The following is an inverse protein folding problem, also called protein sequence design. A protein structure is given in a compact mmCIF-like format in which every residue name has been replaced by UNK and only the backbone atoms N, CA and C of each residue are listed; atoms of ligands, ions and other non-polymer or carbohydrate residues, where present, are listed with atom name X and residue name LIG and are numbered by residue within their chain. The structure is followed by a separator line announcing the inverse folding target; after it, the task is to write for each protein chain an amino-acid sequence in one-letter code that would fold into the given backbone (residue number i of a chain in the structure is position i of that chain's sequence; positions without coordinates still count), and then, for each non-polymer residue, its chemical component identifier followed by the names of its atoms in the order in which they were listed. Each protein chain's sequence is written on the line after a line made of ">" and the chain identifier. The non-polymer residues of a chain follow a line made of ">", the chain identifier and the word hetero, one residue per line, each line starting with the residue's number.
data_IF_758445458525
#
_entry.id   IF_758445458525
#
_cell.length_a   1.000
_cell.length_b   1.000
_cell.length_c   1.000
_cell.angle_alpha   90.00
_cell.angle_beta   90.00
_cell.angle_gamma   90.00
#
_symmetry.space_group_name_H-M   'P 1'
#
loop_
_entity.id
_entity.type
_entity.pdbx_description
1 polymer ?
#
# COMPACT_ATOMS: atom_id res chain seq x y z
N UNK A 1 -3.65 -10.22 1.09
CA UNK A 1 -2.96 -9.98 1.85
C UNK A 1 -3.10 -9.21 3.12
N UNK A 2 -2.09 -8.99 4.21
CA UNK A 2 -2.44 -8.74 5.43
C UNK A 2 -1.89 -7.26 5.63
N UNK A 3 -2.47 -6.12 6.65
CA UNK A 3 -2.21 -5.11 6.72
C UNK A 3 -0.85 -5.27 7.96
N UNK A 4 -0.13 -4.07 7.37
CA UNK A 4 1.49 -4.08 8.35
C UNK A 4 0.75 -3.83 9.77
N UNK A 5 1.68 -3.98 10.43
CA UNK A 5 1.33 -4.03 12.52
C UNK A 5 2.09 -2.55 12.68
N UNK A 6 3.34 -2.21 12.05
CA UNK A 6 4.43 -1.57 12.43
C UNK A 6 4.76 -0.44 11.54
N UNK A 7 4.82 1.42 11.55
CA UNK A 7 4.83 2.12 10.80
C UNK A 7 5.67 1.99 9.55
N UNK A 8 7.22 1.17 10.14
CA UNK A 8 7.93 0.78 9.34
C UNK A 8 7.57 -0.08 8.02
N UNK A 9 7.06 -1.17 8.83
CA UNK A 9 6.40 -2.05 7.78
C UNK A 9 5.93 -1.50 6.80
N UNK A 10 4.51 -0.93 7.10
CA UNK A 10 3.54 -0.40 6.18
C UNK A 10 3.99 0.81 5.15
N UNK A 11 4.88 1.19 5.83
CA UNK A 11 5.90 2.48 4.56
C UNK A 11 6.58 1.54 3.60
N UNK A 12 7.13 0.25 3.68
CA UNK A 12 7.63 -0.82 3.07
C UNK A 12 6.85 -1.10 2.40
N UNK A 13 5.85 -1.92 2.48
CA UNK A 13 4.88 -2.27 2.10
C UNK A 13 4.24 -1.46 1.28
N UNK A 14 4.09 -0.28 0.88
CA UNK A 14 3.65 0.76 0.37
C UNK A 14 4.48 0.78 -0.81
N UNK A 15 5.83 0.88 -0.26
CA UNK A 15 6.76 0.45 -1.75
C UNK A 15 6.45 -0.29 -2.44
N UNK A 16 6.80 -1.17 -1.89
CA UNK A 16 6.82 -2.54 -2.17
C UNK A 16 5.03 -2.69 -3.51
N UNK A 17 4.44 -2.20 -3.22
CA UNK A 17 2.72 -2.22 -3.76
C UNK A 17 2.45 -1.02 -4.40
N UNK A 18 3.67 0.01 -4.66
CA UNK A 18 3.84 1.11 -5.85
C UNK A 18 4.71 0.14 -6.60
N UNK A 19 5.87 -0.14 -6.32
CA UNK A 19 6.87 -1.04 -7.30
C UNK A 19 6.07 -2.30 -8.42
N UNK A 20 5.20 -3.04 -7.69
CA UNK A 20 4.44 -3.86 -8.31
C UNK A 20 3.20 -3.29 -9.30
N UNK A 21 2.60 -2.01 -8.60
CA UNK A 21 1.96 -1.36 -9.72
C UNK A 21 2.62 -0.92 -11.31
N UNK A 22 3.81 -0.31 -11.08
CA UNK A 22 4.69 -0.06 -12.18
C UNK A 22 5.00 -1.74 -12.80
N UNK A 23 5.23 -2.20 -12.63
CA UNK A 23 5.50 -3.94 -13.40
C UNK A 23 4.44 -4.03 -13.81
N UNK A 24 3.06 -3.88 -13.45
CA UNK A 24 1.93 -5.06 -14.27
C UNK A 24 1.27 -3.16 -15.06
N UNK A 25 1.77 -1.99 -15.04
CA UNK A 25 1.73 -0.95 -15.77
C UNK A 25 2.71 -1.43 -17.16
N UNK A 26 3.93 -1.80 -16.62
CA UNK A 26 4.89 -1.94 -18.00
C UNK A 26 4.08 -3.38 -18.97
N UNK A 27 3.37 -4.18 -18.02
CA UNK A 27 2.50 -5.46 -18.72
C UNK A 27 1.45 -4.94 -19.48
N UNK A 28 0.75 -3.82 -19.40
CA UNK A 28 -0.16 -3.03 -19.74
C UNK A 28 -1.26 -3.75 -18.97
N UNK A 29 -1.58 -4.66 -17.95
CA UNK A 29 -1.83 -5.27 -17.16
C UNK A 29 -2.95 -3.48 -15.96
N UNK A 30 -3.99 -3.12 -16.56
CA UNK A 30 -5.10 -2.25 -15.68
C UNK A 30 -5.51 -2.59 -14.51
N UNK A 31 -5.90 -4.23 -13.99
CA UNK A 31 -6.21 -4.43 -13.26
C UNK A 31 -5.52 -4.60 -11.89
N UNK A 32 -4.47 -5.54 -12.58
CA UNK A 32 -3.12 -5.61 -11.48
C UNK A 32 -2.58 -4.61 -10.86
N UNK A 33 -2.28 -3.16 -11.73
CA UNK A 33 -2.27 -1.38 -11.42
C UNK A 33 -3.54 -0.73 -10.50
N UNK A 34 -4.47 -1.20 -10.79
CA UNK A 34 -5.83 -0.96 -9.80
C UNK A 34 -5.33 -1.61 -8.54
N UNK A 35 -5.31 -2.68 -8.11
CA UNK A 35 -5.31 -3.63 -7.38
C UNK A 35 -4.20 -3.28 -6.37
N UNK A 36 -2.93 -2.61 -6.89
CA UNK A 36 -1.77 -2.93 -5.78
C UNK A 36 -1.66 -1.30 -5.49
N UNK A 37 -2.44 -0.05 -6.85
CA UNK A 37 -2.40 1.19 -6.11
C UNK A 37 -3.27 1.58 -5.21
N UNK A 38 -4.52 0.42 -5.00
CA UNK A 38 -5.71 0.18 -3.86
C UNK A 38 -5.01 -0.11 -2.42
N UNK A 39 -4.12 -1.68 -2.63
CA UNK A 39 -3.19 -1.76 -1.37
C UNK A 39 -2.42 -0.42 -0.94
N UNK A 40 -1.66 -0.24 -2.06
CA UNK A 40 -0.76 1.36 -1.44
C UNK A 40 -1.58 2.02 -0.57
N UNK A 41 -3.03 2.78 -1.08
CA UNK A 41 -3.87 3.30 -0.21
C UNK A 41 -4.57 3.03 0.92
N UNK A 42 -4.59 1.85 1.20
CA UNK A 42 -5.04 0.92 2.26
C UNK A 42 -3.79 1.01 3.62
N UNK A 43 -2.51 1.08 3.29
CA UNK A 43 -1.11 1.56 3.91
C UNK A 43 -1.19 2.42 4.42
N UNK A 44 -1.83 3.43 3.39
CA UNK A 44 -1.86 5.01 3.76
C UNK A 44 -2.37 5.10 5.40
N UNK A 45 -4.30 4.60 4.90
CA UNK A 45 -5.30 4.64 5.99
C UNK A 45 -4.73 3.95 7.27
N UNK A 46 -3.97 2.52 7.12
CA UNK A 46 -3.58 2.17 8.05
C UNK A 46 -2.54 2.92 9.20
N UNK A 47 -1.79 3.13 8.61
CA UNK A 47 -0.59 4.47 8.80
C UNK A 47 -1.78 5.73 9.73
N UNK A 48 -2.58 5.83 8.94
CA UNK A 48 -3.29 7.03 9.93
C UNK A 48 -4.20 6.96 10.74
N UNK A 49 -4.64 5.57 10.88
CA UNK A 49 -5.52 5.26 11.84
C UNK A 49 -5.61 4.26 12.59
N UNK A 50 -4.55 3.35 12.38
CA UNK A 50 -4.28 2.26 13.07
C UNK A 50 -2.71 2.32 13.90
N UNK A 51 -1.97 2.47 13.01
CA UNK A 51 -0.22 2.67 13.57
C UNK A 51 -0.04 4.04 13.92
N UNK A 52 -0.31 5.24 13.40
CA UNK A 52 -0.08 6.43 13.80
C UNK A 52 -0.34 6.79 15.35
N UNK A 53 -0.30 8.09 15.67
CA UNK A 53 -0.48 8.55 16.87
C UNK A 53 -2.32 9.01 16.55
N UNK A 54 -3.06 8.65 17.97
CA UNK A 54 -4.65 8.60 17.78
C UNK A 54 -4.85 10.02 17.20
N UNK A 55 -5.70 10.15 16.19
CA UNK A 55 -6.03 11.33 15.75
C UNK A 55 -7.01 12.02 16.41
N UNK A 56 -7.23 11.96 17.47
CA UNK A 56 -8.51 12.30 18.76
C UNK A 56 -7.39 12.36 20.05
#
# INVERSE_FOLDING_TARGET
>A
MSLATTVKESKLQRRMYTQQALMYRQKGDREGVRVFLNAAKTEVLNQRYLLGPCPF
#
